data_IF_949834767595
#
_entry.id   IF_949834767595
#
_cell.length_a   1.000
_cell.length_b   1.000
_cell.length_c   1.000
_cell.angle_alpha   90.00
_cell.angle_beta   90.00
_cell.angle_gamma   90.00
#
_symmetry.space_group_name_H-M   'P 1'
#
loop_
_entity.id
_entity.type
_entity.pdbx_description
1 polymer ?
#
# COMPACT_ATOMS: atom_id res chain seq x y z
N UNK A 1 8.18 16.90 22.41
CA UNK A 1 7.04 16.40 22.95
C UNK A 1 5.89 15.92 21.75
N UNK A 2 6.04 16.39 20.95
CA UNK A 2 4.83 15.36 19.79
C UNK A 2 4.67 14.09 19.77
N UNK A 3 6.26 14.09 18.87
CA UNK A 3 6.32 12.55 19.17
C UNK A 3 6.62 11.37 20.46
N UNK A 4 6.46 11.85 21.14
CA UNK A 4 6.32 11.50 22.89
C UNK A 4 4.95 10.89 22.84
N UNK A 5 4.13 11.87 22.58
CA UNK A 5 2.66 11.65 23.12
C UNK A 5 1.90 11.02 21.78
N UNK A 6 2.16 10.99 20.57
CA UNK A 6 2.08 9.95 19.55
C UNK A 6 2.19 8.28 19.96
N UNK A 7 3.23 7.83 20.55
CA UNK A 7 4.00 6.68 20.69
C UNK A 7 2.91 5.88 22.31
N UNK A 8 2.80 7.28 22.85
CA UNK A 8 1.67 6.23 24.52
C UNK A 8 0.18 6.30 23.83
N UNK A 9 -0.50 6.23 22.81
CA UNK A 9 -1.53 5.98 22.07
C UNK A 9 -1.43 5.28 21.63
N UNK A 10 -2.90 4.14 22.02
CA UNK A 10 -2.95 2.85 21.07
C UNK A 10 -3.46 3.13 19.49
N UNK A 11 -2.77 2.00 18.57
CA UNK A 11 -3.31 2.41 17.10
C UNK A 11 -4.58 2.84 16.82
N UNK A 12 -5.72 2.32 17.43
CA UNK A 12 -6.92 2.82 17.18
C UNK A 12 -7.45 3.99 17.34
N UNK A 13 -6.80 4.86 18.59
CA UNK A 13 -6.67 6.35 19.04
C UNK A 13 -6.03 6.31 17.93
N UNK A 14 -4.78 6.48 17.44
CA UNK A 14 -4.36 7.50 16.53
C UNK A 14 -4.62 7.17 15.18
N UNK A 15 -5.67 6.04 14.56
CA UNK A 15 -6.75 6.01 13.41
C UNK A 15 -7.70 7.05 13.37
N UNK A 16 -8.29 7.12 15.35
CA UNK A 16 -9.44 7.96 15.19
C UNK A 16 -9.50 9.57 15.24
N UNK A 17 -8.08 9.59 15.08
CA UNK A 17 -7.61 10.75 14.91
C UNK A 17 -6.74 11.49 14.01
N UNK A 18 -6.80 10.94 13.20
CA UNK A 18 -6.10 10.86 11.72
C UNK A 18 -6.93 12.32 11.14
N UNK A 19 -5.94 13.17 10.50
CA UNK A 19 -6.22 14.50 10.32
C UNK A 19 -7.21 14.20 8.32
N UNK A 20 -8.39 14.94 9.04
CA UNK A 20 -9.17 14.63 7.42
C UNK A 20 -9.53 15.98 6.87
N UNK A 21 -9.06 17.35 7.38
CA UNK A 21 -9.24 18.70 7.07
C UNK A 21 -8.06 18.95 6.28
N UNK A 22 -8.01 19.73 5.15
CA UNK A 22 -7.24 20.40 4.23
C UNK A 22 -6.23 21.24 5.30
N UNK A 23 -7.34 22.42 5.93
CA UNK A 23 -7.22 23.35 6.75
C UNK A 23 -6.46 22.84 7.80
N UNK A 24 -6.54 22.11 8.22
CA UNK A 24 -5.63 21.77 9.85
C UNK A 24 -4.47 21.30 8.76
N UNK A 25 -4.52 20.42 7.69
CA UNK A 25 -3.00 20.16 7.51
C UNK A 25 -2.22 21.12 6.95
N UNK A 26 -2.56 21.91 6.81
CA UNK A 26 -1.49 23.08 5.98
C UNK A 26 -1.41 23.94 7.08
N UNK A 27 -2.40 23.79 7.94
CA UNK A 27 -1.65 25.05 9.50
C UNK A 27 -0.52 24.25 10.11
N UNK A 28 -0.86 22.67 10.28
CA UNK A 28 0.30 22.07 11.26
C UNK A 28 1.86 22.23 10.19
N UNK A 29 1.53 22.22 8.55
CA UNK A 29 3.12 22.34 8.28
C UNK A 29 3.55 23.81 7.93
N UNK A 30 2.68 25.03 7.82
CA UNK A 30 2.72 26.23 7.66
C UNK A 30 2.60 26.92 6.66
N UNK A 31 1.93 26.01 5.49
CA UNK A 31 1.16 26.02 4.17
C UNK A 31 0.10 26.30 3.80
N UNK A 32 -0.41 27.41 4.81
CA UNK A 32 -1.66 28.09 4.09
C UNK A 32 -1.93 28.87 3.00
N UNK A 33 -0.08 29.11 2.18
CA UNK A 33 -0.61 29.76 1.05
C UNK A 33 -1.04 28.27 -0.11
N UNK A 34 -0.76 27.17 -0.09
CA UNK A 34 -0.85 26.41 -1.08
C UNK A 34 -2.96 26.18 -0.72
N UNK A 35 -3.64 26.48 -0.01
CA UNK A 35 -4.99 26.41 0.13
C UNK A 35 -5.80 26.63 -1.50
N UNK A 36 -5.04 27.88 -1.96
CA UNK A 36 -5.86 27.93 -3.55
C UNK A 36 -5.64 27.28 -4.99
N UNK A 37 -4.28 26.17 -4.36
CA UNK A 37 -3.84 25.00 -5.18
C UNK A 37 -4.48 23.50 -5.05
N UNK A 38 -5.17 23.59 -3.90
CA UNK A 38 -6.20 22.05 -3.13
C UNK A 38 -7.34 22.48 -3.15
N UNK A 39 -7.83 21.35 -4.00
CA UNK A 39 -9.14 21.46 -4.04
C UNK A 39 -9.64 20.35 -2.68
N UNK A 40 -11.07 20.33 -2.53
CA UNK A 40 -11.84 19.84 -1.11
C UNK A 40 -12.23 18.59 -2.38
N UNK A 41 -12.17 17.09 -2.08
CA UNK A 41 -12.48 16.17 -2.58
C UNK A 41 -14.17 15.85 -1.81
N UNK A 42 -14.84 15.14 -3.24
CA UNK A 42 -16.28 14.98 -2.46
C UNK A 42 -16.22 13.65 -1.87
N UNK A 43 -15.47 12.72 -2.56
CA UNK A 43 -15.20 10.83 -2.60
C UNK A 43 -13.73 10.90 -2.17
N UNK A 44 -13.17 10.29 -1.62
CA UNK A 44 -12.15 10.06 -1.26
C UNK A 44 -10.91 11.52 -0.58
N UNK A 45 -12.07 11.93 0.60
CA UNK A 45 -11.69 13.31 0.88
C UNK A 45 -9.89 12.87 1.57
N UNK A 46 -9.23 14.00 1.96
CA UNK A 46 -8.06 13.74 2.68
C UNK A 46 -8.18 13.04 4.32
N UNK A 47 -7.59 12.13 4.16
CA UNK A 47 -7.12 11.27 5.53
C UNK A 47 -5.80 11.00 5.72
N UNK A 48 -5.28 11.86 6.42
CA UNK A 48 -3.95 11.20 6.97
C UNK A 48 -3.47 11.22 8.74
N UNK A 49 -2.82 9.95 9.27
CA UNK A 49 -2.69 9.95 10.16
C UNK A 49 -1.29 11.01 11.24
N UNK A 50 -1.56 11.45 11.69
CA UNK A 50 -0.70 12.33 12.53
C UNK A 50 0.71 12.26 12.51
N UNK A 51 1.03 10.95 12.82
CA UNK A 51 2.08 10.21 12.67
C UNK A 51 3.00 10.14 11.34
N UNK A 52 2.04 10.52 10.15
CA UNK A 52 3.03 9.95 8.88
C UNK A 52 2.83 11.71 8.26
N UNK A 53 1.72 12.94 8.91
CA UNK A 53 2.20 14.29 8.76
C UNK A 53 3.70 14.66 9.67
N UNK A 54 3.74 14.06 10.62
CA UNK A 54 5.19 14.27 11.74
C UNK A 54 6.37 14.32 10.96
N UNK A 55 6.25 13.30 9.95
CA UNK A 55 7.31 13.17 9.01
C UNK A 55 7.99 13.72 8.10
N UNK A 56 6.93 14.82 7.59
CA UNK A 56 6.77 16.04 6.73
C UNK A 56 7.86 16.94 7.04
N UNK A 57 8.40 17.56 6.19
CA UNK A 57 9.12 18.57 6.55
C UNK A 57 7.89 20.02 6.71
N UNK A 58 8.26 20.73 7.65
CA UNK A 58 7.24 21.77 7.95
C UNK A 58 7.98 23.21 6.90
N UNK A 59 7.07 23.79 6.46
CA UNK A 59 7.12 25.11 5.69
C UNK A 59 7.82 24.71 4.37
N UNK A 60 7.72 23.32 3.74
CA UNK A 60 8.53 22.62 2.86
C UNK A 60 7.11 22.28 1.34
N UNK A 61 6.41 23.10 0.49
CA UNK A 61 5.49 22.91 -0.16
C UNK A 61 5.82 21.32 -0.99
N UNK A 62 6.57 21.26 -0.91
CA UNK A 62 7.58 19.70 -2.23
C UNK A 62 7.95 18.61 -1.84
N UNK A 63 7.43 18.68 -0.40
CA UNK A 63 7.54 17.61 0.39
C UNK A 63 7.20 16.00 -0.16
N UNK A 64 7.59 15.22 -0.57
CA UNK A 64 7.80 14.14 -0.76
C UNK A 64 6.53 13.35 -0.39
N UNK A 65 6.19 13.03 0.81
CA UNK A 65 4.93 12.51 1.71
C UNK A 65 3.88 13.41 1.71
N UNK A 66 4.04 14.80 1.75
CA UNK A 66 2.73 15.53 1.46
C UNK A 66 1.84 15.69 -0.03
N UNK A 67 3.00 15.32 -1.03
CA UNK A 67 2.67 15.28 -2.04
C UNK A 67 1.66 13.95 -2.08
N UNK A 68 1.67 12.85 -1.57
CA UNK A 68 1.19 11.83 -1.56
C UNK A 68 -0.29 11.47 -1.03
N UNK A 69 -0.86 12.61 -0.34
CA UNK A 69 -1.95 12.91 0.26
C UNK A 69 -2.41 14.33 0.00
N UNK A 70 -2.14 15.16 0.36
CA UNK A 70 -2.61 16.40 -0.39
C UNK A 70 -3.58 16.06 -1.41
N UNK A 71 -4.61 16.77 -1.63
CA UNK A 71 -5.53 16.64 -2.88
C UNK A 71 -5.09 17.71 -3.53
N UNK A 72 -5.09 18.15 -4.99
CA UNK A 72 -4.54 18.69 -5.46
C UNK A 72 -5.49 19.19 -7.10
N UNK A 73 -5.35 20.40 -7.45
CA UNK A 73 -6.58 20.49 -8.49
C UNK A 73 -6.19 19.85 -9.69
N UNK A 74 -4.78 19.24 -10.15
CA UNK A 74 -4.82 18.75 -11.10
C UNK A 74 -5.02 16.99 -11.59
N UNK A 75 -6.03 16.63 -10.03
CA UNK A 75 -6.67 15.57 -10.06
C UNK A 75 -8.05 15.63 -10.46
N UNK A 76 -8.39 16.80 -10.92
CA UNK A 76 -9.48 17.17 -11.66
C UNK A 76 -9.98 17.20 -13.09
N UNK A 77 -8.54 17.24 -13.89
CA UNK A 77 -8.13 17.02 -14.94
C UNK A 77 -8.15 15.73 -15.36
N UNK A 78 -9.44 15.96 -16.46
CA UNK A 78 -9.57 14.01 -17.42
C UNK A 78 -8.76 14.28 -18.31
N UNK A 79 -7.88 12.90 -18.08
CA UNK A 79 -7.09 12.65 -19.00
C UNK A 79 -7.27 11.44 -20.00
N UNK A 80 -7.29 11.33 -21.70
CA UNK A 80 -7.23 10.37 -21.72
C UNK A 80 -6.86 8.95 -21.85
N UNK A 81 -7.54 8.24 -21.24
CA UNK A 81 -6.60 7.11 -21.03
C UNK A 81 -6.93 5.99 -19.78
N UNK A 82 -7.30 7.92 -18.56
CA UNK A 82 -7.02 7.62 -17.12
C UNK A 82 -8.99 7.09 -17.01
N UNK A 83 -8.97 6.06 -16.68
CA UNK A 83 -10.51 5.43 -16.22
C UNK A 83 -10.68 5.34 -14.21
N UNK A 84 -11.89 5.10 -14.13
CA UNK A 84 -11.60 4.60 -12.86
C UNK A 84 -11.23 3.58 -12.32
N UNK A 85 -11.75 2.14 -12.99
CA UNK A 85 -11.11 0.76 -12.80
C UNK A 85 -9.73 0.23 -13.83
N UNK A 86 -9.11 1.27 -13.80
CA UNK A 86 -7.93 0.67 -14.92
C UNK A 86 -7.72 -0.75 -15.14
N UNK A 87 -8.05 -1.49 -14.04
CA UNK A 87 -7.68 -3.22 -14.04
C UNK A 87 -8.47 -3.91 -13.78
N UNK A 88 -9.77 -3.66 -14.10
CA UNK A 88 -11.22 -4.19 -14.05
C UNK A 88 -11.55 -4.86 -13.19
N UNK A 89 -11.25 -4.60 -11.91
CA UNK A 89 -11.10 -5.24 -10.86
C UNK A 89 -12.89 -5.53 -10.10
N UNK A 90 -13.48 -4.61 -10.52
CA UNK A 90 -14.64 -4.82 -9.98
C UNK A 90 -15.73 -6.30 -10.61
N UNK A 91 -14.98 -6.61 -12.03
CA UNK A 91 -15.67 -7.83 -12.67
C UNK A 91 -14.78 -8.84 -12.65
N UNK A 92 -13.98 -8.83 -11.88
CA UNK A 92 -12.50 -9.95 -11.64
C UNK A 92 -13.08 -10.92 -10.21
N UNK A 93 -14.41 -10.76 -9.73
CA UNK A 93 -15.03 -11.34 -8.48
C UNK A 93 -16.01 -13.06 -8.61
N UNK A 94 -14.98 -13.73 -8.73
CA UNK A 94 -16.06 -14.87 -8.65
C UNK A 94 -16.79 -15.11 -7.58
N UNK A 95 -16.22 -14.48 -6.50
CA UNK A 95 -17.49 -14.66 -5.31
C UNK A 95 -17.15 -12.88 -4.80
N UNK A 96 -18.05 -12.45 -3.76
CA UNK A 96 -18.01 -10.99 -3.66
C UNK A 96 -16.86 -10.85 -2.63
N UNK A 97 -15.62 -10.32 -2.81
CA UNK A 97 -14.65 -10.00 -1.95
C UNK A 97 -13.57 -11.13 -1.77
N UNK A 98 -13.66 -11.56 -3.37
CA UNK A 98 -12.87 -12.55 -3.74
C UNK A 98 -12.18 -12.50 -5.08
N UNK A 99 -11.14 -11.91 -5.41
CA UNK A 99 -10.83 -11.77 -6.56
C UNK A 99 -9.41 -13.01 -6.60
N UNK A 100 -9.76 -13.79 -8.05
CA UNK A 100 -9.07 -14.80 -8.27
C UNK A 100 -8.27 -14.33 -9.79
N UNK A 101 -7.30 -13.47 -9.99
CA UNK A 101 -6.56 -13.86 -11.12
C UNK A 101 -5.31 -14.11 -11.42
N UNK A 102 -4.76 -14.82 -10.61
CA UNK A 102 -3.21 -15.80 -10.74
C UNK A 102 -3.93 -17.14 -9.84
N UNK A 103 -3.14 -18.44 -11.31
CA UNK A 103 -3.39 -19.56 -10.77
C UNK A 103 -3.51 -19.79 -9.14
N UNK A 104 -1.98 -19.34 -8.49
CA UNK A 104 -1.71 -20.12 -7.88
C UNK A 104 -2.17 -19.48 -6.25
N UNK A 105 -3.14 -18.36 -6.41
CA UNK A 105 -2.98 -17.21 -5.39
C UNK A 105 -4.34 -16.39 -5.41
N UNK A 106 -5.61 -16.11 -4.47
CA UNK A 106 -6.33 -15.69 -4.13
C UNK A 106 -6.02 -14.46 -3.44
N UNK A 107 -7.11 -13.24 -3.42
CA UNK A 107 -6.68 -11.93 -3.19
C UNK A 107 -8.15 -11.81 -2.40
N UNK A 108 -8.24 -11.69 -0.77
CA UNK A 108 -9.01 -11.56 -0.28
C UNK A 108 -9.77 -9.74 0.15
N UNK A 109 -10.39 -9.45 -0.15
CA UNK A 109 -10.60 -7.92 0.24
C UNK A 109 -11.45 -8.14 1.82
N UNK A 110 -11.09 -7.60 3.20
CA UNK A 110 -11.75 -7.69 4.12
C UNK A 110 -12.08 -6.61 4.62
N UNK A 111 -11.53 -5.53 4.43
CA UNK A 111 -12.28 -4.00 4.73
C UNK A 111 -12.12 -2.97 3.73
N UNK A 112 -13.31 -1.77 3.33
CA UNK A 112 -12.97 -0.98 2.59
C UNK A 112 -12.62 0.40 2.84
N UNK A 113 -11.72 0.36 4.32
CA UNK A 113 -11.34 1.44 4.94
C UNK A 113 -9.89 1.27 5.00
N UNK A 114 -9.27 2.59 4.92
CA UNK A 114 -8.27 2.98 4.96
C UNK A 114 -7.55 3.77 6.07
N UNK A 115 -6.55 4.28 6.39
CA UNK A 115 -5.96 5.15 7.78
C UNK A 115 -5.65 6.24 6.17
N UNK A 116 -5.07 5.89 5.59
CA UNK A 116 -4.16 6.94 4.31
C UNK A 116 -5.28 6.77 3.27
N UNK A 117 -5.26 8.53 2.45
CA UNK A 117 -5.82 8.13 1.10
C UNK A 117 -4.71 8.28 0.02
N UNK A 118 -4.16 7.59 -0.19
CA UNK A 118 -3.43 8.24 -1.31
C UNK A 118 -3.68 8.35 -2.41
N UNK A 119 -3.22 9.83 -3.01
CA UNK A 119 -3.76 10.71 -4.37
C UNK A 119 -3.44 9.73 -5.02
N UNK A 120 -2.85 8.63 -5.62
CA UNK A 120 -2.57 7.88 -6.66
C UNK A 120 -3.02 6.38 -6.50
N UNK A 121 -4.12 6.14 -5.43
CA UNK A 121 -4.77 5.28 -5.34
C UNK A 121 -5.43 4.68 -6.49
N UNK A 122 -5.06 3.60 -6.99
CA UNK A 122 -6.02 3.35 -8.08
C UNK A 122 -7.43 2.45 -8.18
N UNK A 123 -7.75 2.18 -6.61
CA UNK A 123 -8.88 1.42 -5.99
C UNK A 123 -9.52 2.61 -5.07
N UNK A 124 -9.32 3.98 -5.63
CA UNK A 124 -9.68 5.16 -5.14
C UNK A 124 -11.20 5.61 -5.41
N UNK A 125 -11.82 5.09 -6.95
CA UNK A 125 -13.29 4.87 -7.56
C UNK A 125 -13.53 3.48 -7.06
N UNK A 126 -13.17 2.48 -6.25
CA UNK A 126 -13.68 1.25 -6.22
C UNK A 126 -14.48 0.76 -5.48
N UNK A 127 -15.73 0.01 -6.06
CA UNK A 127 -17.08 -0.02 -5.03
C UNK A 127 -16.86 -1.35 -3.98
N UNK A 128 -16.61 -0.60 -2.96
CA UNK A 128 -16.38 -1.79 -1.93
C UNK A 128 -17.67 -1.96 -1.34
N UNK A 129 -18.59 -1.17 -1.33
CA UNK A 129 -20.24 -1.60 -1.25
C UNK A 129 -21.04 -2.87 -1.92
N UNK A 130 -20.45 -2.86 -2.82
CA UNK A 130 -21.15 -3.94 -3.65
C UNK A 130 -20.00 -5.21 -3.71
N UNK A 131 -18.66 -5.16 -3.88
CA UNK A 131 -17.59 -6.23 -3.27
C UNK A 131 -17.03 -6.43 -2.07
N UNK A 132 -17.69 -6.16 -0.92
CA UNK A 132 -17.14 -6.81 0.39
C UNK A 132 -17.76 -7.85 0.85
N UNK A 133 -17.14 -8.83 1.44
CA UNK A 133 -17.38 -10.04 2.13
C UNK A 133 -18.28 -10.16 3.22
N UNK A 134 -20.00 -10.65 2.62
CA UNK A 134 -21.10 -10.89 3.52
C UNK A 134 -20.90 -12.07 4.41
N UNK A 135 -21.45 -12.35 5.35
CA UNK A 135 -21.34 -13.01 6.52
C UNK A 135 -21.52 -14.60 6.00
N UNK A 136 -22.48 -14.64 4.91
CA UNK A 136 -22.85 -15.40 4.25
C UNK A 136 -21.72 -15.60 3.12
N UNK A 137 -20.80 -15.06 2.75
CA UNK A 137 -19.47 -14.76 1.61
C UNK A 137 -18.19 -15.87 2.44
N UNK A 138 -18.38 -15.54 3.32
CA UNK A 138 -17.19 -16.39 4.08
C UNK A 138 -17.06 -17.89 3.95
N UNK A 139 -18.61 -18.82 4.00
CA UNK A 139 -18.54 -20.00 3.44
C UNK A 139 -18.22 -20.51 2.38
N UNK A 140 -18.46 -19.66 1.26
CA UNK A 140 -18.32 -19.71 0.09
C UNK A 140 -16.95 -19.32 -0.14
N UNK A 141 -16.46 -18.65 0.05
CA UNK A 141 -14.78 -18.20 0.01
C UNK A 141 -14.31 -19.46 0.04
N UNK A 142 -14.56 -20.19 1.45
CA UNK A 142 -13.70 -21.15 1.68
C UNK A 142 -13.95 -22.45 0.76
N UNK A 143 -15.18 -22.23 0.27
CA UNK A 143 -15.69 -23.79 -0.24
C UNK A 143 -15.23 -23.62 -1.99
N UNK A 144 -14.78 -22.25 -2.01
CA UNK A 144 -14.33 -21.81 -3.51
C UNK A 144 -12.68 -22.68 -3.67
N UNK A 145 -11.53 -21.86 -2.20
CA UNK A 145 -10.99 -22.10 -2.21
C UNK A 145 -10.34 -23.47 -1.88
N UNK A 146 -10.99 -24.57 -1.24
CA UNK A 146 -10.90 -25.42 -0.98
C UNK A 146 -11.03 -26.47 -2.33
N UNK A 147 -11.59 -26.49 -3.25
CA UNK A 147 -11.89 -27.14 -4.46
C UNK A 147 -11.25 -26.46 -5.52
N UNK A 148 -10.08 -25.54 -5.33
CA UNK A 148 -9.38 -25.15 -6.32
C UNK A 148 -7.77 -25.34 -5.23
N UNK A 149 -7.42 -26.79 -5.41
CA UNK A 149 -6.25 -27.18 -4.79
C UNK A 149 -4.75 -26.49 -5.52
N UNK A 150 -4.44 -25.94 -6.33
CA UNK A 150 -3.83 -25.09 -6.67
C UNK A 150 -3.54 -23.71 -6.32
N UNK A 151 -4.19 -23.28 -5.41
CA UNK A 151 -4.38 -22.13 -4.56
C UNK A 151 -3.70 -22.77 -3.56
N UNK A 152 -2.30 -22.27 -3.02
CA UNK A 152 -1.72 -22.81 -1.91
C UNK A 152 -1.55 -20.73 -1.27
N UNK A 153 -1.70 -20.05 -1.50
CA UNK A 153 -1.49 -18.02 -1.23
C UNK A 153 -2.91 -17.56 -1.13
N UNK A 154 -3.00 -16.88 0.15
CA UNK A 154 -4.24 -16.18 0.64
C UNK A 154 -3.70 -14.84 0.62
N UNK A 155 -4.08 -13.81 -0.39
CA UNK A 155 -3.44 -12.13 -0.15
C UNK A 155 -4.90 -11.79 0.67
N UNK A 156 -4.67 -11.06 1.81
CA UNK A 156 -5.05 -10.33 2.92
C UNK A 156 -5.10 -8.19 1.86
N UNK A 157 -6.23 -8.06 1.29
CA UNK A 157 -6.17 -6.97 0.89
C UNK A 157 -7.98 -5.90 0.98
N UNK A 158 -7.77 -5.31 0.53
CA UNK A 158 -8.60 -4.06 0.23
C UNK A 158 -8.52 -2.89 0.71
N UNK A 159 -8.40 -1.54 1.11
CA UNK A 159 -8.46 -0.44 1.36
C UNK A 159 -6.98 -0.92 2.49
N UNK A 160 -6.92 -1.55 3.79
CA UNK A 160 -6.08 -1.61 4.17
C UNK A 160 -6.59 -2.78 4.96
N UNK A 161 -6.21 -4.14 5.44
CA UNK A 161 -6.36 -5.14 5.81
C UNK A 161 -5.93 -5.54 7.32
N UNK A 162 -4.73 -4.40 7.67
CA UNK A 162 -4.36 -4.00 8.54
C UNK A 162 -5.52 -3.00 9.70
N UNK A 163 -6.00 -2.54 9.14
CA UNK A 163 -7.39 -1.40 9.26
C UNK A 163 -7.93 -2.14 10.40
N UNK A 164 -8.50 -3.43 10.62
CA UNK A 164 -9.41 -4.20 10.87
C UNK A 164 -9.16 -4.18 12.29
N UNK A 165 -9.90 -4.40 13.32
CA UNK A 165 -9.56 -5.03 14.76
C UNK A 165 -9.06 -6.63 14.63
N UNK A 166 -8.37 -6.38 15.76
CA UNK A 166 -7.32 -7.90 16.00
C UNK A 166 -8.68 -9.18 15.71
N UNK A 167 -9.67 -9.22 16.36
CA UNK A 167 -10.92 -10.09 16.76
C UNK A 167 -11.15 -10.24 15.01
N UNK A 168 -11.17 -9.43 14.37
CA UNK A 168 -11.61 -9.57 12.65
C UNK A 168 -10.76 -10.10 12.15
N UNK A 169 -8.97 -9.77 12.45
CA UNK A 169 -8.40 -10.45 11.47
C UNK A 169 -7.78 -11.81 12.23
N UNK A 170 -7.74 -11.82 13.21
CA UNK A 170 -7.64 -13.03 13.64
C UNK A 170 -8.61 -14.53 13.00
N UNK A 171 -10.04 -13.79 13.61
CA UNK A 171 -11.18 -15.06 12.61
C UNK A 171 -10.84 -15.39 10.95
N UNK A 172 -10.10 -14.61 10.49
CA UNK A 172 -9.86 -14.42 9.16
C UNK A 172 -8.53 -15.26 8.94
N UNK A 173 -7.27 -15.27 9.70
CA UNK A 173 -6.28 -16.03 9.93
C UNK A 173 -6.51 -17.84 10.61
N UNK A 174 -7.23 -17.93 11.48
CA UNK A 174 -8.10 -18.90 12.09
C UNK A 174 -8.60 -19.65 10.98
N UNK A 175 -9.69 -19.29 10.05
CA UNK A 175 -10.23 -19.53 9.36
C UNK A 175 -9.03 -20.18 7.76
N UNK A 176 -8.42 -19.47 7.59
CA UNK A 176 -8.06 -19.92 6.18
C UNK A 176 -6.45 -20.82 6.87
N UNK A 177 -6.14 -20.48 7.91
CA UNK A 177 -5.28 -21.74 8.26
C UNK A 177 -6.27 -23.07 9.04
N UNK A 178 -7.25 -22.95 8.80
CA UNK A 178 -7.97 -24.52 8.65
C UNK A 178 -7.81 -25.20 7.42
N UNK A 179 -7.37 -24.41 6.10
CA UNK A 179 -7.54 -25.14 4.29
C UNK A 179 -6.27 -25.95 4.78
N UNK A 180 -6.16 -27.11 4.51
CA UNK A 180 -4.88 -27.82 4.45
C UNK A 180 -4.08 -27.37 3.32
N UNK A 181 -4.40 -26.94 2.33
CA UNK A 181 -3.50 -26.57 0.88
C UNK A 181 -3.05 -25.04 1.56
N UNK A 182 -3.01 -24.41 2.05
CA UNK A 182 -2.70 -23.04 2.17
C UNK A 182 -1.29 -23.29 3.19
N UNK A 183 -0.33 -22.31 2.20
CA UNK A 183 0.99 -22.73 2.95
C UNK A 183 1.33 -20.85 3.07
N UNK A 184 0.70 -19.94 2.60
CA UNK A 184 1.49 -18.74 2.68
C UNK A 184 -0.23 -17.86 2.86
N UNK A 185 -0.02 -17.01 3.78
CA UNK A 185 -1.09 -15.65 4.20
C UNK A 185 0.00 -14.64 3.91
N UNK A 186 -0.19 -13.71 3.24
CA UNK A 186 0.20 -12.63 2.63
C UNK A 186 -0.72 -11.25 2.88
N UNK A 187 -0.61 -10.17 3.64
CA UNK A 187 -0.59 -9.09 3.60
C UNK A 187 -0.09 -7.77 3.18
N UNK A 188 -1.54 -7.43 2.41
CA UNK A 188 -1.08 -6.39 1.55
C UNK A 188 -1.24 -4.63 2.28
N UNK A 189 -0.60 -4.17 2.71
CA UNK A 189 -0.93 -2.92 3.90
C UNK A 189 -0.23 -1.42 3.95
N UNK A 190 -0.45 -1.03 3.80
CA UNK A 190 0.36 0.60 4.34
C UNK A 190 0.25 0.95 5.74
N UNK A 191 -0.13 0.77 6.69
CA UNK A 191 -0.62 0.77 8.05
C UNK A 191 1.03 0.89 8.73
N UNK A 192 1.35 0.33 8.56
CA UNK A 192 2.77 0.34 9.36
C UNK A 192 3.60 1.60 9.12
N UNK A 193 3.30 2.14 7.78
CA UNK A 193 4.11 3.26 7.59
C UNK A 193 3.32 4.80 8.29
N UNK A 194 2.24 4.27 8.75
CA UNK A 194 1.01 5.26 8.50
C UNK A 194 1.13 5.75 10.22
N UNK A 195 0.80 4.01 10.62
CA UNK A 195 0.91 4.17 12.02
C UNK A 195 1.58 2.82 12.58
N UNK A 196 2.83 3.11 13.00
CA UNK A 196 3.88 2.18 13.72
C UNK A 196 3.41 1.07 14.36
N UNK A 197 2.46 1.84 15.44
CA UNK A 197 1.89 1.25 16.68
C UNK A 197 1.01 -0.28 16.53
N UNK A 198 0.54 0.04 14.95
CA UNK A 198 0.11 -1.14 14.67
C UNK A 198 0.31 -2.66 14.86
N UNK A 199 1.59 -2.80 14.19
CA UNK A 199 2.51 -3.63 14.86
C UNK A 199 2.58 -4.30 16.32
N UNK A 200 1.96 -3.97 17.32
CA UNK A 200 1.53 -4.16 18.59
C UNK A 200 1.95 -5.93 19.11
N UNK A 201 2.12 -5.86 20.26
CA UNK A 201 2.64 -7.14 20.13
C UNK A 201 1.49 -8.31 20.24
N UNK A 202 -0.04 -8.24 20.81
CA UNK A 202 -0.87 -9.41 20.26
C UNK A 202 -0.69 -9.37 18.61
N UNK A 203 -0.71 -8.47 18.08
CA UNK A 203 -0.83 -8.98 16.03
C UNK A 203 0.48 -9.73 16.22
N UNK A 204 1.96 -8.89 16.59
CA UNK A 204 3.09 -10.26 16.35
C UNK A 204 3.08 -11.17 16.93
N UNK A 205 2.49 -11.11 17.91
CA UNK A 205 2.54 -12.95 18.74
C UNK A 205 1.71 -13.67 18.06
N UNK A 206 0.50 -13.58 17.21
CA UNK A 206 -0.75 -13.99 16.69
C UNK A 206 -0.25 -14.64 15.13
N UNK A 207 0.91 -12.94 14.21
CA UNK A 207 1.15 -13.34 12.79
C UNK A 207 2.46 -15.12 13.26
N UNK A 208 3.46 -14.38 14.36
CA UNK A 208 4.42 -15.92 14.70
C UNK A 208 4.11 -17.21 14.65
N UNK A 209 2.78 -17.14 15.57
CA UNK A 209 2.07 -18.53 15.69
C UNK A 209 1.44 -18.80 14.75
N UNK A 210 1.24 -18.32 13.33
CA UNK A 210 0.33 -18.91 12.37
C UNK A 210 1.25 -20.35 11.59
N UNK A 211 0.79 -21.35 11.60
CA UNK A 211 1.11 -22.12 10.08
C UNK A 211 1.92 -22.22 9.14
N UNK A 212 0.81 -21.13 8.50
CA UNK A 212 1.31 -20.36 7.39
C UNK A 212 2.77 -19.59 7.82
N UNK A 213 3.54 -19.75 6.21
CA UNK A 213 3.95 -18.58 6.17
C UNK A 213 3.75 -16.82 5.91
N UNK A 214 3.76 -16.55 7.00
CA UNK A 214 3.42 -15.05 6.86
C UNK A 214 4.08 -13.81 5.89
N UNK A 215 3.57 -13.40 4.94
CA UNK A 215 4.18 -12.32 4.27
C UNK A 215 3.33 -11.09 4.04
N UNK A 216 4.62 -9.94 4.33
CA UNK A 216 3.70 -9.09 4.43
C UNK A 216 4.20 -7.67 3.30
N UNK A 217 3.41 -7.47 2.37
CA UNK A 217 4.09 -6.68 1.73
C UNK A 217 3.33 -5.01 2.11
N UNK A 218 4.73 -4.34 2.44
CA UNK A 218 4.15 -2.79 2.60
C UNK A 218 4.13 -1.61 1.69
N UNK A 219 3.73 -1.17 1.76
CA UNK A 219 3.57 0.10 0.53
C UNK A 219 4.40 1.50 0.82
N UNK A 220 5.44 1.63 0.87
CA UNK A 220 6.67 2.68 0.61
C UNK A 220 7.03 3.19 -0.74
N UNK A 221 7.04 4.78 -0.82
CA UNK A 221 7.19 5.12 -1.52
C UNK A 221 8.59 6.33 -2.02
N UNK A 222 8.66 6.35 -0.19
CA UNK A 222 10.47 7.26 -0.17
C UNK A 222 10.82 7.15 0.91
N UNK A 223 12.12 7.65 1.09
CA UNK A 223 12.85 7.09 2.22
C UNK A 223 12.73 7.42 3.86
N UNK A 224 12.09 9.14 3.67
CA UNK A 224 11.44 9.60 4.75
C UNK A 224 10.20 9.08 5.63
N UNK A 225 9.07 8.13 4.71
CA UNK A 225 8.29 6.95 5.23
C UNK A 225 8.61 6.24 6.38
N UNK A 226 9.74 6.49 6.45
CA UNK A 226 10.20 4.99 7.24
C UNK A 226 11.45 5.92 8.41
N UNK A 227 10.81 6.57 9.70
CA UNK A 227 12.13 7.28 10.81
C UNK A 227 12.18 6.22 11.45
N UNK A 228 12.60 6.57 12.55
CA UNK A 228 13.29 5.46 13.35
C UNK A 228 12.36 4.60 14.16
N UNK A 229 11.54 4.73 14.67
CA UNK A 229 9.46 4.63 15.07
C UNK A 229 9.61 3.41 14.38
N UNK A 230 9.22 3.54 12.61
CA UNK A 230 8.84 2.77 12.48
C UNK A 230 9.81 1.78 11.83
N UNK A 231 11.20 1.99 11.63
CA UNK A 231 12.20 1.09 11.68
C UNK A 231 11.89 0.00 12.62
N UNK A 232 11.75 0.29 13.73
CA UNK A 232 12.06 -0.27 15.17
C UNK A 232 10.74 -1.46 15.10
N UNK A 233 9.45 -0.77 14.89
CA UNK A 233 8.62 -1.54 14.64
C UNK A 233 8.63 -2.88 13.38
N UNK A 234 9.17 -2.16 12.03
CA UNK A 234 8.88 -3.25 11.21
C UNK A 234 10.59 -4.22 11.52
N UNK A 235 11.12 -3.87 12.57
CA UNK A 235 12.25 -4.76 12.67
C UNK A 235 11.88 -5.82 14.20
N UNK A 236 10.77 -5.50 14.70
CA UNK A 236 10.00 -6.21 15.69
C UNK A 236 9.50 -7.33 14.65
N UNK A 237 8.28 -7.38 13.50
CA UNK A 237 7.90 -7.54 12.36
C UNK A 237 8.65 -8.80 11.96
N UNK A 238 9.78 -8.35 11.64
CA UNK A 238 11.10 -9.25 11.14
C UNK A 238 11.36 -10.48 11.89
N UNK A 239 11.61 -9.82 13.45
CA UNK A 239 12.45 -10.98 14.54
C UNK A 239 10.69 -11.63 14.71
N UNK A 240 9.78 -11.37 14.74
CA UNK A 240 8.60 -12.29 14.65
C UNK A 240 8.62 -13.28 13.33
N UNK A 241 9.25 -13.21 12.81
CA UNK A 241 9.46 -14.48 11.68
C UNK A 241 9.10 -14.02 10.56
N UNK A 242 7.91 -12.95 9.88
CA UNK A 242 7.28 -12.23 9.14
C UNK A 242 8.46 -12.13 7.84
N UNK A 243 8.04 -12.54 6.95
CA UNK A 243 8.96 -11.86 5.68
C UNK A 243 8.40 -10.32 5.06
N UNK A 244 8.93 -9.35 4.82
CA UNK A 244 8.87 -8.48 4.90
C UNK A 244 9.11 -7.33 3.34
N UNK A 245 8.19 -7.32 2.55
CA UNK A 245 8.51 -6.72 1.13
C UNK A 245 8.22 -5.31 0.81
N UNK A 246 8.48 -4.68 0.30
CA UNK A 246 8.26 -3.00 -0.30
C UNK A 246 7.26 -3.08 -1.94
N UNK A 247 6.73 -2.46 -1.72
CA UNK A 247 5.91 -2.04 -3.33
C UNK A 247 6.20 -0.85 -3.05
N UNK A 248 6.34 -0.58 -4.11
CA UNK A 248 6.23 1.01 -4.63
C UNK A 248 5.82 1.35 -6.06
N UNK A 249 5.32 2.28 -5.89
CA UNK A 249 4.87 3.09 -7.08
C UNK A 249 5.76 4.13 -7.67
N UNK A 250 5.75 4.03 -8.84
CA UNK A 250 7.00 5.47 -9.11
C UNK A 250 5.96 6.46 -9.40
N UNK A 251 6.15 7.37 -8.84
CA UNK A 251 5.14 8.48 -9.25
C UNK A 251 6.34 9.83 -9.44
N UNK A 252 6.04 10.64 -10.23
CA UNK A 252 6.80 11.89 -10.50
C UNK A 252 6.70 12.90 -9.64
N UNK A 253 7.94 13.46 -9.54
CA UNK A 253 8.03 14.40 -8.89
C UNK A 253 8.10 14.05 -7.16
N UNK A 254 8.27 12.88 -7.26
CA UNK A 254 8.34 12.64 -5.73
C UNK A 254 9.89 11.26 -5.23
N UNK A 255 9.61 10.36 -6.44
CA UNK A 255 10.57 9.06 -6.18
C UNK A 255 11.21 8.55 -7.49
N UNK A 256 10.92 9.47 -8.63
CA UNK A 256 11.27 9.30 -9.82
C UNK A 256 12.49 9.57 -10.15
N UNK A 257 13.46 9.69 -9.03
CA UNK A 257 14.54 9.80 -9.65
C UNK A 257 15.84 8.35 -8.60
N UNK A 258 16.88 8.33 -9.53
CA UNK A 258 17.60 6.81 -9.58
C UNK A 258 17.86 7.29 -7.57
N UNK A 259 18.38 8.54 -7.12
CA UNK A 259 19.04 8.99 -5.82
C UNK A 259 17.80 8.74 -5.18
N UNK A 260 17.04 8.91 -4.89
CA UNK A 260 15.73 8.79 -4.54
C UNK A 260 15.32 7.20 -4.61
N UNK A 261 15.43 6.09 -5.10
CA UNK A 261 15.18 5.56 -5.57
C UNK A 261 15.96 4.50 -5.07
N UNK A 262 17.55 4.80 -4.97
CA UNK A 262 18.34 4.20 -4.10
C UNK A 262 18.22 4.14 -2.67
N UNK A 263 18.18 5.60 -1.91
CA UNK A 263 17.73 6.02 -0.99
C UNK A 263 16.63 4.96 0.26
N UNK A 264 15.39 4.86 -0.54
CA UNK A 264 14.44 3.82 -0.17
C UNK A 264 15.24 2.75 -0.09
N UNK A 265 15.38 1.74 -1.20
CA UNK A 265 16.18 0.96 -0.85
C UNK A 265 17.10 0.21 -0.14
N UNK A 266 17.87 0.96 0.00
CA UNK A 266 18.81 1.06 1.79
C UNK A 266 18.22 1.28 2.77
N UNK A 267 17.14 2.32 3.04
CA UNK A 267 16.54 2.57 4.20
C UNK A 267 15.88 1.22 4.43
N UNK A 268 14.77 0.80 3.35
CA UNK A 268 14.24 -0.20 3.54
C UNK A 268 15.01 -1.83 4.12
N UNK A 269 16.32 -1.58 3.51
CA UNK A 269 16.59 -2.83 3.80
C UNK A 269 17.49 -2.82 5.23
N UNK A 270 17.86 -1.47 5.78
CA UNK A 270 18.08 -1.41 7.39
C UNK A 270 16.83 -1.43 7.96
N UNK A 271 15.69 -1.44 7.81
CA UNK A 271 14.73 -1.56 8.44
C UNK A 271 13.93 -3.18 8.11
N UNK A 272 14.82 -3.60 7.89
CA UNK A 272 14.89 -5.49 7.58
C UNK A 272 13.47 -5.88 6.51
N UNK A 273 13.31 -4.87 5.51
CA UNK A 273 12.61 -5.09 4.79
C UNK A 273 12.89 -4.77 2.98
N UNK A 274 12.57 -6.17 2.36
CA UNK A 274 13.52 -6.26 0.66
C UNK A 274 12.44 -5.42 -0.27
N UNK A 275 12.82 -4.60 -1.25
CA UNK A 275 12.35 -4.22 -2.28
C UNK A 275 12.14 -4.97 -3.30
N UNK A 276 10.62 -5.23 -3.65
CA UNK A 276 9.89 -6.27 -4.29
C UNK A 276 9.10 -5.61 -5.74
N UNK A 277 8.55 -4.99 -5.59
CA UNK A 277 7.74 -4.10 -6.72
C UNK A 277 7.91 -2.83 -7.15
N UNK A 278 8.59 -2.23 -7.91
CA UNK A 278 8.29 -1.00 -8.61
C UNK A 278 7.21 -1.08 -9.62
N UNK A 279 6.32 -0.45 -9.40
CA UNK A 279 4.94 -0.36 -10.25
C UNK A 279 4.80 0.72 -11.16
N UNK A 280 5.06 0.95 -11.95
CA UNK A 280 4.66 1.99 -12.73
C UNK A 280 3.13 2.55 -12.80
N UNK A 281 2.99 3.53 -12.93
CA UNK A 281 1.64 4.11 -12.39
C UNK A 281 0.31 3.64 -13.14
N UNK A 282 -0.32 2.80 -12.39
CA UNK A 282 -2.20 2.45 -12.88
C UNK A 282 -2.61 3.62 -13.58
N UNK A 283 -3.10 3.71 -14.79
CA UNK A 283 -3.64 4.56 -15.54
C UNK A 283 -5.11 5.12 -14.93
N UNK A 284 -5.53 5.63 -13.29
CA UNK A 284 -6.81 5.89 -12.80
C UNK A 284 -7.11 7.31 -12.77
N UNK A 285 -8.44 7.45 -13.18
CA UNK A 285 -8.76 8.90 -13.00
C UNK A 285 -8.00 9.75 -12.14
N UNK A 286 -8.03 10.99 -11.97
CA UNK A 286 -7.36 11.79 -11.10
C UNK A 286 -5.57 11.47 -10.75
N UNK A 287 -4.65 10.47 -11.18
CA UNK A 287 -3.63 10.47 -10.58
C UNK A 287 -2.74 10.52 -12.13
N UNK A 288 -3.30 11.28 -12.85
CA UNK A 288 -2.29 11.42 -14.20
C UNK A 288 -1.10 12.22 -13.89
N UNK A 289 -1.06 13.35 -13.01
CA UNK A 289 0.11 14.29 -12.82
C UNK A 289 1.24 13.39 -12.33
N UNK A 290 1.23 12.15 -11.71
CA UNK A 290 1.69 11.39 -10.97
C UNK A 290 2.82 10.24 -12.01
N UNK A 291 2.23 10.30 -13.36
CA UNK A 291 2.68 9.18 -14.30
C UNK A 291 4.23 9.95 -14.98
N UNK A 292 4.60 9.21 -15.40
CA UNK A 292 6.25 9.10 -16.18
C UNK A 292 5.46 8.41 -17.18
N UNK A 293 6.52 8.75 -18.25
CA UNK A 293 6.67 8.25 -19.78
C UNK A 293 7.58 6.87 -19.45
N UNK A 294 7.21 5.73 -20.24
CA UNK A 294 7.85 4.32 -20.04
C UNK A 294 9.02 4.38 -20.29
N UNK A 295 9.19 5.21 -21.30
CA UNK A 295 11.02 5.53 -21.48
C UNK A 295 12.33 5.86 -20.54
N UNK A 296 11.51 6.87 -19.73
CA UNK A 296 12.26 7.35 -18.26
C UNK A 296 12.08 6.23 -17.27
N UNK A 297 11.10 5.89 -17.17
CA UNK A 297 11.27 4.26 -15.68
C UNK A 297 11.99 3.35 -16.50
N UNK A 298 12.18 2.86 -17.92
CA UNK A 298 13.27 1.97 -18.25
C UNK A 298 14.78 2.69 -18.34
N UNK A 299 14.74 4.28 -18.35
CA UNK A 299 16.17 4.19 -18.30
C UNK A 299 16.66 4.83 -16.89
N UNK A 300 15.80 5.06 -15.84
CA UNK A 300 15.49 4.86 -13.90
C UNK A 300 16.27 3.62 -13.93
N UNK A 301 15.37 2.45 -14.52
CA UNK A 301 15.75 1.55 -14.06
C UNK A 301 17.44 0.56 -14.24
N UNK A 302 17.76 1.15 -15.75
CA UNK A 302 19.17 0.53 -15.83
C UNK A 302 20.13 1.35 -14.94
N UNK A 303 19.78 2.81 -14.38
CA UNK A 303 20.79 3.14 -13.48
C UNK A 303 20.71 2.83 -12.18
N UNK A 304 19.38 2.13 -11.63
CA UNK A 304 19.39 1.36 -10.58
C UNK A 304 20.01 0.11 -10.79
N UNK A 305 19.63 -0.61 -11.53
CA UNK A 305 20.46 -1.98 -11.89
C UNK A 305 22.32 -1.69 -11.48
N UNK A 306 22.50 -0.43 -12.08
CA UNK A 306 24.45 -0.53 -11.84
C UNK A 306 24.55 0.54 -10.42
N UNK A 307 23.38 0.86 -9.75
CA UNK A 307 23.69 2.02 -8.42
C UNK A 307 23.62 0.97 -6.79
N UNK A 308 22.62 -0.75 -7.08
CA UNK A 308 22.64 -1.23 -6.48
C UNK A 308 22.76 -2.71 -6.18
N UNK A 309 23.03 -3.41 -5.32
CA UNK A 309 22.87 -5.08 -5.38
C UNK A 309 21.54 -5.23 -5.86
N UNK A 310 21.72 -6.45 -6.74
CA UNK A 310 20.59 -6.67 -7.41
C UNK A 310 19.05 -7.50 -6.63
N UNK A 311 19.21 -7.84 -4.82
CA UNK A 311 18.79 -7.87 -4.32
C UNK A 311 17.78 -7.01 -4.10
N UNK A 312 18.23 -5.80 -3.39
CA UNK A 312 17.96 -4.32 -3.61
C UNK A 312 17.31 -3.64 -4.45
N UNK A 313 17.17 -4.47 -6.05
CA UNK A 313 16.50 -3.71 -7.30
C UNK A 313 15.12 -4.44 -7.10
N UNK A 314 14.39 -3.49 -6.77
CA UNK A 314 12.96 -4.40 -7.01
C UNK A 314 12.67 -4.40 -8.30
N UNK A 315 11.51 -5.12 -9.20
CA UNK A 315 11.17 -5.53 -10.21
C UNK A 315 10.15 -4.63 -10.63
N UNK A 316 10.69 -4.31 -11.78
CA UNK A 316 9.76 -3.00 -12.42
C UNK A 316 8.71 -3.54 -13.69
N UNK A 317 6.99 -3.36 -13.17
CA UNK A 317 6.49 -3.87 -13.45
C UNK A 317 5.39 -3.24 -13.49
N UNK A 318 4.03 -3.60 -14.16
CA UNK A 318 2.76 -2.86 -14.50
C UNK A 318 1.74 -3.93 -14.20
N UNK A 319 0.47 -3.56 -13.64
CA UNK A 319 -0.65 -4.53 -13.71
C UNK A 319 -1.62 -4.05 -15.12
N UNK A 320 -1.94 -5.29 -15.34
CA UNK A 320 -2.87 -4.80 -16.61
C UNK A 320 -4.07 -5.96 -16.46
N UNK A 321 -5.21 -5.46 -17.24
CA UNK A 321 -6.29 -6.99 -16.33
C UNK A 321 -6.59 -7.91 -17.79
N UNK A 322 -6.77 -8.86 -17.13
CA UNK A 322 -6.91 -10.28 -17.69
C UNK A 322 -5.67 -10.82 -17.91
N UNK A 323 -4.45 -10.19 -16.87
CA UNK A 323 -2.81 -11.03 -17.33
C UNK A 323 -2.80 -12.06 -15.96
N UNK A 324 -2.28 -13.25 -16.63
CA UNK A 324 -2.58 -14.10 -15.38
C UNK A 324 -0.73 -14.05 -14.23
N UNK A 325 -0.81 -12.63 -14.34
CA UNK A 325 0.79 -12.60 -13.85
C UNK A 325 1.13 -10.90 -13.45
N UNK A 326 1.45 -10.51 -12.97
CA UNK A 326 2.43 -9.20 -12.82
C UNK A 326 3.28 -8.62 -14.02
N UNK A 327 2.89 -7.33 -14.67
CA UNK A 327 3.81 -7.69 -16.00
C UNK A 327 4.92 -7.09 -16.15
N UNK A 328 6.12 -7.89 -16.26
CA UNK A 328 7.55 -7.32 -16.54
C UNK A 328 7.22 -6.36 -17.30
N UNK A 329 7.80 -4.73 -16.66
CA UNK A 329 8.21 -3.86 -18.03
C UNK A 329 9.49 -4.41 -18.72
N UNK A 330 8.87 -4.15 -20.49
CA UNK A 330 10.43 -4.33 -21.07
C UNK A 330 11.29 -3.46 -20.60
N UNK A 331 12.49 -3.84 -20.33
CA UNK A 331 13.67 -3.12 -20.38
C UNK A 331 14.48 -2.97 -21.40
N UNK A 332 14.47 -3.59 -22.36
CA UNK A 332 15.35 -4.02 -23.35
C UNK A 332 14.38 -3.18 -25.26
N UNK A 333 12.90 -2.41 -24.53
CA UNK A 333 12.63 -1.97 -25.63
C UNK A 333 13.44 -0.58 -26.40
N UNK A 334 14.47 0.10 -25.83
CA UNK A 334 15.26 0.90 -26.32
C UNK A 334 16.69 0.33 -25.95
N UNK A 335 17.10 -0.78 -25.83
CA UNK A 335 18.64 -1.27 -25.84
C UNK A 335 19.36 -1.44 -27.21
#
# INVERSE_FOLDING_TARGET
>A
MINHLITQKNWQTQLSEAITSVDELLSILKLETLRTEVYVPKHFALRVPRAFVAKMKVGDPDDPLLKQVLPDQQEQIKVTGYVADPLAENDQNPIKGLLHKYQSRVLLTITGACAIHCRYCFRQHFDYSANMPTADAKAHIIDYITAHPEINEVILSGGDPLNVTNRRLFAWLDTLEAIPQLTTIRLHTRLPLVIPARLDAPLLDRLAQSRCQIVMVIHCNHANEIDTLTAEYLQRARAAGITLLNQAVLLKGINDSVVIQTQLSQRLFAAGVLPYYLHVLDKVAGAAHFDSDEHSAVRLYWSLLAALPGYLVPKLVRELPNKPFKVPVNIYHDA
#
